data_IF_664504560242
#
_entry.id   IF_664504560242
#
_cell.length_a   1.000
_cell.length_b   1.000
_cell.length_c   1.000
_cell.angle_alpha   90.00
_cell.angle_beta   90.00
_cell.angle_gamma   90.00
#
_symmetry.space_group_name_H-M   'P 1'
#
loop_
_entity.id
_entity.type
_entity.pdbx_description
1 polymer ?
#
# COMPACT_ATOMS: atom_id res chain seq x y z
N UNK A 1 14.10 12.12 1.16
CA UNK A 1 13.79 10.83 -0.26
C UNK A 1 14.82 11.85 -0.83
N UNK A 2 15.40 10.69 -1.80
CA UNK A 2 16.37 10.85 -2.86
C UNK A 2 15.61 11.44 -4.12
N UNK A 3 16.38 12.15 -4.76
CA UNK A 3 15.73 12.87 -6.22
C UNK A 3 15.02 12.26 -6.82
N UNK A 4 16.74 11.04 -7.30
CA UNK A 4 16.10 10.13 -7.90
C UNK A 4 15.05 8.99 -7.90
N UNK A 5 14.75 8.59 -6.48
CA UNK A 5 13.63 7.79 -6.35
C UNK A 5 11.93 8.96 -6.33
N UNK A 6 12.08 9.92 -6.45
CA UNK A 6 11.04 10.78 -6.37
C UNK A 6 10.49 11.14 -7.69
N UNK A 7 11.44 11.13 -8.46
CA UNK A 7 11.66 11.12 -9.84
C UNK A 7 10.79 10.09 -10.81
N UNK A 8 11.37 8.76 -10.57
CA UNK A 8 11.02 7.88 -10.82
C UNK A 8 9.87 6.88 -10.29
N UNK A 9 9.52 7.51 -8.93
CA UNK A 9 7.72 7.47 -8.50
C UNK A 9 6.90 8.81 -9.13
N UNK A 10 7.11 9.42 -9.77
CA UNK A 10 6.26 10.35 -10.69
C UNK A 10 6.35 9.91 -11.87
N UNK A 11 7.33 9.44 -12.33
CA UNK A 11 6.94 8.45 -13.89
C UNK A 11 6.00 7.36 -13.69
N UNK A 12 6.56 6.42 -12.70
CA UNK A 12 5.34 5.38 -12.33
C UNK A 12 3.51 5.84 -12.58
N UNK A 13 3.80 7.18 -11.87
CA UNK A 13 2.38 7.98 -12.01
C UNK A 13 1.60 8.31 -13.20
N UNK A 14 2.97 9.28 -14.23
CA UNK A 14 2.78 9.56 -15.07
C UNK A 14 1.78 8.10 -16.17
N UNK A 15 2.85 6.84 -16.05
CA UNK A 15 2.83 6.16 -16.78
C UNK A 15 1.50 5.37 -16.57
N UNK A 16 0.60 5.09 -15.56
CA UNK A 16 0.28 4.59 -14.80
C UNK A 16 0.27 3.01 -14.38
N UNK A 17 1.36 3.14 -14.40
CA UNK A 17 2.19 1.55 -14.31
C UNK A 17 1.85 1.35 -12.46
N UNK A 18 1.55 0.11 -12.36
CA UNK A 18 1.59 -0.57 -11.11
C UNK A 18 2.75 -0.61 -10.11
N UNK A 19 3.96 -1.20 -10.59
CA UNK A 19 5.38 -0.88 -9.95
C UNK A 19 6.47 -0.35 -10.21
N UNK A 20 6.87 0.19 -9.45
CA UNK A 20 8.91 0.16 -10.06
C UNK A 20 9.53 -0.62 -9.24
N UNK A 21 10.37 -1.58 -9.67
CA UNK A 21 11.20 -2.58 -9.27
C UNK A 21 12.57 -1.56 -9.26
N UNK A 22 13.44 -1.67 -8.40
CA UNK A 22 14.18 -1.32 -7.87
C UNK A 22 15.64 -2.29 -7.81
N UNK A 23 16.98 -2.50 -8.79
CA UNK A 23 17.82 -3.51 -8.23
C UNK A 23 19.19 -3.15 -8.49
N UNK A 24 20.14 -3.21 -7.82
CA UNK A 24 21.65 -3.02 -7.78
C UNK A 24 22.09 -3.38 -9.35
N UNK A 25 22.73 -2.91 -10.18
CA UNK A 25 23.13 -3.52 -11.03
C UNK A 25 22.37 -3.37 -12.12
N UNK A 26 20.96 -2.99 -11.97
CA UNK A 26 19.99 -2.96 -13.47
C UNK A 26 19.32 -1.50 -13.55
N UNK A 27 18.93 -1.09 -14.34
CA UNK A 27 18.17 0.56 -14.54
C UNK A 27 16.85 0.01 -13.81
N UNK A 28 15.91 1.24 -14.00
CA UNK A 28 15.03 1.14 -12.76
C UNK A 28 13.82 0.58 -13.69
N UNK A 29 13.02 -0.25 -13.46
CA UNK A 29 12.12 -0.79 -14.60
C UNK A 29 10.76 -0.60 -13.86
N UNK A 30 9.92 -0.58 -14.68
CA UNK A 30 8.23 -0.32 -14.02
C UNK A 30 7.55 -1.31 -14.93
N UNK A 31 6.04 -1.82 -14.38
CA UNK A 31 5.25 -2.69 -14.95
C UNK A 31 4.22 -1.56 -14.81
N UNK A 32 3.82 -1.79 -16.51
CA UNK A 32 2.71 -1.15 -17.43
C UNK A 32 1.80 -1.92 -17.78
N UNK A 33 0.67 -2.08 -17.58
CA UNK A 33 -0.01 -3.24 -17.94
C UNK A 33 0.22 -4.60 -18.27
N UNK A 34 0.58 -4.79 -16.76
CA UNK A 34 1.30 -6.36 -16.34
C UNK A 34 3.09 -6.84 -16.82
N UNK A 35 3.53 -5.88 -18.38
CA UNK A 35 4.66 -5.93 -18.59
C UNK A 35 5.50 -4.88 -17.68
N UNK A 36 6.73 -5.86 -17.47
CA UNK A 36 8.05 -4.43 -17.30
C UNK A 36 8.69 -4.19 -18.28
N UNK A 37 8.91 -2.96 -17.90
CA UNK A 37 9.79 -2.29 -19.31
C UNK A 37 10.81 -1.23 -18.58
N UNK A 38 12.07 -1.28 -19.00
CA UNK A 38 13.17 -0.21 -18.18
C UNK A 38 12.95 1.32 -17.88
N UNK A 39 12.95 2.08 -17.78
CA UNK A 39 13.43 3.70 -17.66
C UNK A 39 13.96 3.70 -18.09
N UNK A 40 14.05 5.02 -19.37
CA UNK A 40 15.33 5.27 -19.75
C UNK A 40 16.73 6.21 -18.84
N UNK A 41 17.19 5.12 -17.95
CA UNK A 41 18.35 6.09 -16.79
C UNK A 41 19.04 4.69 -16.54
N UNK A 42 20.63 5.24 -16.39
CA UNK A 42 21.68 3.88 -16.49
C UNK A 42 20.98 3.14 -14.82
N UNK A 43 22.11 2.16 -15.11
CA UNK A 43 21.51 1.53 -14.18
C UNK A 43 22.22 1.64 -12.27
N UNK A 44 21.60 1.32 -11.52
CA UNK A 44 21.52 1.59 -10.42
C UNK A 44 23.17 0.95 -9.63
N UNK A 45 23.48 2.02 -9.20
CA UNK A 45 25.37 1.29 -8.76
C UNK A 45 24.43 0.58 -7.03
N UNK A 46 24.95 -0.29 -6.16
CA UNK A 46 24.86 -1.18 -5.11
C UNK A 46 24.81 0.26 -3.90
N UNK A 47 26.17 1.35 -3.67
CA UNK A 47 25.78 2.21 -3.40
C UNK A 47 25.04 3.43 -3.59
N UNK A 48 24.67 3.41 -4.40
CA UNK A 48 23.38 4.31 -4.83
C UNK A 48 22.15 4.15 -4.15
N UNK A 49 22.00 2.27 -4.34
CA UNK A 49 20.71 1.52 -4.06
C UNK A 49 20.89 1.98 -2.46
N UNK A 50 21.69 1.36 -1.94
CA UNK A 50 21.92 1.93 -0.66
C UNK A 50 21.31 3.04 -0.43
N UNK A 51 21.96 4.22 -0.35
CA UNK A 51 21.92 5.33 -0.21
C UNK A 51 20.15 5.74 -0.52
N UNK A 52 19.74 5.30 -1.31
CA UNK A 52 18.43 5.51 -2.24
C UNK A 52 17.32 4.82 -0.49
N UNK A 53 17.55 4.07 -0.09
CA UNK A 53 16.68 2.94 0.33
C UNK A 53 16.89 3.62 1.92
N UNK A 54 18.07 4.10 2.38
CA UNK A 54 18.54 4.79 3.66
C UNK A 54 17.68 6.11 4.03
N UNK A 55 17.81 6.74 2.56
CA UNK A 55 16.86 8.18 2.67
C UNK A 55 15.43 7.92 2.59
N UNK A 56 14.87 6.70 2.26
CA UNK A 56 13.49 6.20 1.73
C UNK A 56 13.01 5.78 2.99
N UNK A 57 13.75 5.14 3.73
CA UNK A 57 13.20 4.20 5.27
C UNK A 57 13.53 5.94 6.47
N UNK A 58 14.42 6.55 5.93
CA UNK A 58 14.71 7.49 7.25
C UNK A 58 13.39 8.48 6.83
N UNK A 59 12.77 8.80 5.93
CA UNK A 59 11.23 9.40 5.95
C UNK A 59 10.13 8.43 6.83
N UNK A 60 9.99 7.09 6.74
CA UNK A 60 8.97 6.79 7.19
C UNK A 60 8.75 6.61 8.68
N UNK A 61 10.06 7.14 9.75
CA UNK A 61 10.00 7.53 11.34
C UNK A 61 8.52 8.59 11.40
N UNK A 62 8.73 9.47 10.78
CA UNK A 62 7.65 10.29 10.83
C UNK A 62 6.19 9.95 11.04
N UNK A 63 5.52 8.90 10.21
CA UNK A 63 4.30 8.44 9.75
C UNK A 63 3.57 7.69 10.71
N UNK A 64 3.83 7.61 12.53
CA UNK A 64 3.29 6.79 13.50
C UNK A 64 3.01 5.83 13.39
N UNK A 65 4.20 4.80 11.99
CA UNK A 65 4.26 3.46 12.35
C UNK A 65 5.45 3.37 13.30
N UNK A 66 5.74 4.24 14.56
CA UNK A 66 7.15 4.35 14.91
C UNK A 66 6.89 3.45 16.24
N UNK A 67 7.07 2.19 16.10
CA UNK A 67 7.78 1.18 16.73
C UNK A 67 9.41 0.62 16.75
N UNK A 68 9.66 0.50 15.34
CA UNK A 68 10.99 0.39 14.96
C UNK A 68 11.63 1.85 14.48
N UNK A 69 11.96 2.57 15.94
CA UNK A 69 13.62 3.39 15.75
C UNK A 69 13.91 2.72 14.15
N UNK A 70 14.22 3.57 13.35
CA UNK A 70 15.54 3.58 12.37
C UNK A 70 16.58 3.42 13.07
N UNK A 71 17.32 2.08 13.53
CA UNK A 71 18.68 1.62 13.54
C UNK A 71 19.13 1.85 12.44
N UNK A 72 19.79 3.19 12.34
CA UNK A 72 20.51 3.45 11.27
C UNK A 72 21.17 2.43 10.50
N UNK A 73 20.22 2.51 9.07
CA UNK A 73 20.48 1.60 7.93
C UNK A 73 21.84 1.42 7.83
N UNK A 74 22.76 1.35 9.10
CA UNK A 74 23.98 0.27 8.56
C UNK A 74 23.62 -0.85 7.57
N UNK A 75 24.58 -1.17 6.82
CA UNK A 75 24.50 -2.33 6.00
C UNK A 75 24.20 -4.00 6.70
N UNK A 76 24.07 -3.57 8.38
CA UNK A 76 23.86 -5.14 9.11
C UNK A 76 22.33 -4.58 9.65
N UNK A 77 22.02 -3.41 9.32
CA UNK A 77 20.08 -3.57 9.70
C UNK A 77 19.13 -3.84 8.70
N UNK A 78 19.79 -3.76 7.62
CA UNK A 78 18.83 -4.62 6.53
C UNK A 78 18.99 -6.06 6.01
N UNK A 79 19.05 -7.19 7.62
CA UNK A 79 19.19 -8.17 7.65
C UNK A 79 17.69 -8.97 7.51
N UNK A 80 16.85 -8.24 7.35
CA UNK A 80 15.47 -9.06 6.76
C UNK A 80 14.46 -8.14 5.91
N UNK A 81 13.68 -8.40 5.22
CA UNK A 81 12.93 -8.03 4.48
C UNK A 81 11.81 -7.10 4.96
N UNK A 82 11.43 -5.92 4.21
CA UNK A 82 10.66 -4.93 4.92
C UNK A 82 9.42 -4.73 4.22
N UNK A 83 8.66 -4.98 4.68
CA UNK A 83 7.12 -4.28 3.97
C UNK A 83 6.40 -3.27 4.42
N UNK A 84 6.31 -1.85 4.12
CA UNK A 84 5.44 -1.13 4.42
C UNK A 84 5.30 0.42 3.37
N UNK A 85 3.90 0.35 4.06
CA UNK A 85 3.03 1.76 3.57
C UNK A 85 3.89 3.30 3.46
N UNK A 86 4.67 4.04 2.25
CA UNK A 86 4.96 4.90 2.62
C UNK A 86 4.06 6.02 1.73
N UNK A 87 3.57 7.15 2.57
CA UNK A 87 3.03 8.35 1.70
C UNK A 87 4.25 9.37 1.12
N UNK A 88 3.94 9.83 -0.20
CA UNK A 88 5.04 10.26 -0.71
C UNK A 88 4.22 11.67 -0.86
N UNK A 89 4.89 12.63 -0.55
CA UNK A 89 3.82 14.66 -0.97
C UNK A 89 3.88 14.42 -2.15
N UNK A 90 2.57 14.49 -3.06
CA UNK A 90 2.47 15.41 -4.21
C UNK A 90 2.11 13.67 -5.09
N UNK A 91 2.65 12.38 -4.95
CA UNK A 91 2.68 11.16 -5.45
C UNK A 91 1.80 10.01 -5.06
N UNK A 92 1.16 10.19 -3.54
CA UNK A 92 -0.02 9.67 -3.74
C UNK A 92 1.21 8.40 -1.89
N UNK A 93 0.09 7.27 -2.06
CA UNK A 93 1.03 6.36 -1.40
C UNK A 93 1.40 4.97 -2.11
N UNK A 94 2.54 4.30 -1.55
CA UNK A 94 3.26 3.25 -2.75
C UNK A 94 3.55 2.43 -0.69
N UNK A 95 3.21 0.65 -1.50
CA UNK A 95 3.11 -0.48 -0.48
C UNK A 95 5.04 -0.25 -1.15
N UNK A 96 6.08 -0.23 -0.49
CA UNK A 96 7.32 -0.70 -0.61
C UNK A 96 7.86 -2.15 0.30
N UNK A 97 8.18 -2.91 -0.37
CA UNK A 97 8.76 -3.79 0.20
C UNK A 97 10.78 -4.27 -0.43
N UNK A 98 11.35 -4.05 0.61
CA UNK A 98 12.77 -4.24 0.22
C UNK A 98 13.49 -5.19 0.74
N UNK A 99 14.14 -5.89 0.05
CA UNK A 99 14.83 -7.09 0.26
C UNK A 99 16.18 -7.28 -0.23
N UNK A 100 16.91 -8.35 -0.01
CA UNK A 100 18.66 -8.80 0.10
C UNK A 100 18.44 -9.98 -1.41
N UNK A 101 18.90 -9.50 -2.15
CA UNK A 101 19.26 -10.56 -3.68
C UNK A 101 20.40 -10.71 -3.38
N UNK A 102 20.75 -11.34 -4.58
CA UNK A 102 22.60 -12.10 -4.87
C UNK A 102 23.50 -10.54 -5.40
N UNK A 103 23.04 -9.82 -5.80
CA UNK A 103 23.35 -8.49 -6.62
C UNK A 103 23.43 -7.44 -5.44
N UNK A 104 22.77 -8.01 -4.30
CA UNK A 104 22.88 -6.67 -3.17
C UNK A 104 21.37 -6.35 -3.03
N UNK A 105 20.84 -4.75 -2.81
CA UNK A 105 19.30 -4.85 -1.82
C UNK A 105 18.58 -4.33 -3.11
N UNK A 106 17.17 -4.60 -3.24
CA UNK A 106 16.66 -4.62 -4.19
C UNK A 106 15.21 -4.07 -3.59
N UNK A 107 14.53 -3.40 -3.93
CA UNK A 107 12.89 -2.99 -3.44
C UNK A 107 11.78 -2.66 -4.38
N UNK A 108 10.72 -3.03 -4.62
CA UNK A 108 9.41 -3.02 -5.36
C UNK A 108 8.75 -2.16 -4.34
N UNK A 109 8.00 -1.04 -5.37
CA UNK A 109 7.20 0.10 -5.31
C UNK A 109 5.90 -0.25 -5.63
N UNK A 110 5.16 -0.59 -5.06
CA UNK A 110 3.68 -0.53 -5.61
C UNK A 110 3.01 0.48 -5.39
N UNK A 111 2.29 1.06 -6.51
CA UNK A 111 1.42 2.24 -6.26
C UNK A 111 0.44 1.71 -5.84
N UNK A 112 -0.32 2.58 -4.19
CA UNK A 112 -1.37 2.57 -4.17
C UNK A 112 -2.23 3.30 -4.40
N UNK A 113 -3.90 2.97 -5.15
CA UNK A 113 -4.98 3.75 -5.41
C UNK A 113 -5.21 4.89 -4.51
N UNK A 114 -5.20 6.25 -5.06
CA UNK A 114 -5.60 7.63 -4.24
C UNK A 114 -7.06 7.57 -4.08
N UNK A 115 -8.04 6.93 -5.40
CA UNK A 115 -8.72 7.07 -5.40
C UNK A 115 -10.08 6.42 -4.73
N UNK A 116 -10.89 6.60 -3.84
CA UNK A 116 -11.46 5.47 -3.25
C UNK A 116 -13.05 5.45 -4.36
N UNK A 117 -12.86 4.26 -4.95
CA UNK A 117 -13.64 4.21 -5.71
C UNK A 117 -15.19 4.04 -5.32
N UNK A 118 -16.46 4.56 -5.92
CA UNK A 118 -17.64 4.52 -5.55
C UNK A 118 -18.60 2.70 -6.17
N UNK A 119 -19.84 2.65 -5.70
CA UNK A 119 -20.69 1.70 -5.70
C UNK A 119 -20.49 1.83 -7.33
N UNK A 120 -20.92 2.75 -7.78
CA UNK A 120 -21.20 2.35 -8.94
C UNK A 120 -19.95 2.26 -10.18
N UNK A 121 -18.58 2.94 -10.02
CA UNK A 121 -17.59 2.46 -10.20
C UNK A 121 -17.04 1.09 -10.06
N UNK A 122 -17.21 0.35 -9.18
CA UNK A 122 -17.49 -0.93 -9.28
C UNK A 122 -18.36 -2.07 -9.71
N UNK A 123 -19.11 -1.48 -10.48
CA UNK A 123 -20.26 -1.92 -11.00
C UNK A 123 -20.90 -2.88 -9.45
N UNK A 124 -21.11 -2.61 -8.05
CA UNK A 124 -21.74 -3.24 -7.43
C UNK A 124 -23.23 -3.45 -7.54
N UNK A 125 -24.08 -4.42 -7.62
CA UNK A 125 -24.85 -5.11 -7.09
C UNK A 125 -25.58 -3.84 -6.24
N UNK A 126 -27.19 -3.24 -7.04
CA UNK A 126 -28.09 -2.38 -5.90
C UNK A 126 -28.24 -3.21 -4.99
N UNK A 127 -28.71 -4.28 -4.41
CA UNK A 127 -29.08 -5.08 -3.20
C UNK A 127 -27.41 -4.94 -2.24
N UNK A 128 -26.47 -5.12 -2.74
CA UNK A 128 -25.14 -4.52 -1.86
C UNK A 128 -25.73 -2.96 -1.05
N UNK A 129 -26.11 -1.93 -1.17
CA UNK A 129 -26.58 -1.07 -0.37
C UNK A 129 -27.17 -1.50 0.60
N UNK A 130 -28.27 -2.43 0.29
CA UNK A 130 -29.44 -2.72 1.57
C UNK A 130 -28.62 -3.41 2.26
N UNK A 131 -27.88 -4.57 2.19
CA UNK A 131 -26.99 -5.26 3.11
C UNK A 131 -26.40 -4.48 3.65
N UNK A 132 -25.76 -3.49 3.20
CA UNK A 132 -24.64 -3.02 3.93
C UNK A 132 -25.26 -2.35 5.60
N UNK A 133 -26.36 -1.37 4.73
CA UNK A 133 -27.53 -0.82 5.95
C UNK A 133 -27.92 -1.84 7.07
N UNK A 134 -27.41 -3.44 7.23
CA UNK A 134 -28.48 -3.64 8.18
C UNK A 134 -27.84 -3.51 9.29
N UNK A 135 -28.34 -3.44 10.45
CA UNK A 135 -27.92 -3.40 11.54
C UNK A 135 -27.30 -4.33 12.49
N UNK A 136 -26.85 -5.30 11.79
CA UNK A 136 -25.94 -7.05 11.93
C UNK A 136 -26.36 -7.63 11.09
N UNK A 137 -24.72 -8.57 11.09
CA UNK A 137 -25.08 -9.70 10.26
C UNK A 137 -23.11 -9.72 9.90
N UNK A 138 -23.08 -10.51 8.48
CA UNK A 138 -21.81 -10.90 8.11
C UNK A 138 -22.14 -11.05 6.62
N UNK A 139 -21.03 -9.90 5.90
CA UNK A 139 -21.20 -9.74 4.19
C UNK A 139 -19.84 -10.75 4.33
N UNK A 140 -19.71 -11.54 3.34
CA UNK A 140 -18.34 -11.95 3.19
C UNK A 140 -18.28 -11.73 1.39
N UNK A 141 -16.89 -10.65 1.26
CA UNK A 141 -16.66 -10.75 -0.20
C UNK A 141 -15.61 -11.50 -0.49
N UNK A 142 -15.86 -12.30 -1.81
CA UNK A 142 -14.49 -13.71 -2.13
C UNK A 142 -14.62 -13.12 -3.26
N UNK A 143 -13.07 -14.30 -3.90
CA UNK A 143 -13.11 -13.89 -5.04
C UNK A 143 -11.48 -14.54 -5.47
N UNK A 144 -11.04 -14.36 -6.45
CA UNK A 144 -9.47 -14.37 -7.09
C UNK A 144 -8.59 -13.14 -6.62
N UNK A 145 -7.52 -13.14 -6.47
CA UNK A 145 -6.51 -12.17 -6.45
C UNK A 145 -6.82 -11.42 -8.05
N UNK A 146 -6.77 -9.69 -7.46
CA UNK A 146 -7.09 -8.75 -8.47
C UNK A 146 -8.60 -8.76 -8.62
N UNK A 147 -9.39 -9.64 -8.64
CA UNK A 147 -11.11 -9.71 -8.36
C UNK A 147 -12.02 -8.25 -8.11
N UNK A 148 -10.88 -7.60 -7.68
CA UNK A 148 -11.56 -6.21 -7.01
C UNK A 148 -12.21 -6.03 -5.61
N UNK A 149 -12.12 -7.27 -5.25
CA UNK A 149 -12.70 -7.32 -3.58
C UNK A 149 -12.24 -6.55 -2.72
N UNK A 150 -11.05 -5.89 -2.87
CA UNK A 150 -10.91 -4.22 -1.83
C UNK A 150 -11.05 -3.67 -2.01
N UNK A 151 -11.17 -3.41 -3.90
CA UNK A 151 -12.00 -1.99 -4.33
C UNK A 151 -13.68 -2.45 -4.03
N UNK A 152 -14.21 -2.97 -3.81
CA UNK A 152 -15.81 -3.40 -3.43
C UNK A 152 -15.60 -3.09 -1.87
N UNK A 153 -14.68 -3.76 -0.90
CA UNK A 153 -15.34 -3.21 0.30
C UNK A 153 -14.92 -1.84 0.20
N UNK A 154 -13.86 -1.08 -0.49
CA UNK A 154 -13.21 0.15 0.04
C UNK A 154 -14.95 1.28 -0.73
N UNK A 155 -15.41 0.40 -1.66
CA UNK A 155 -16.39 1.46 -1.68
C UNK A 155 -18.19 1.49 -1.09
N UNK A 156 -18.14 0.19 -0.50
CA UNK A 156 -19.23 -0.55 0.46
C UNK A 156 -18.45 0.80 2.05
N UNK A 157 -17.83 0.57 2.31
CA UNK A 157 -17.09 1.55 3.11
C UNK A 157 -17.33 3.23 2.89
N UNK A 158 -16.96 3.19 1.62
CA UNK A 158 -16.99 4.72 1.60
C UNK A 158 -18.42 5.10 1.61
N UNK A 159 -19.66 4.30 1.09
CA UNK A 159 -21.08 4.51 1.01
C UNK A 159 -21.76 5.11 2.16
N UNK A 160 -20.95 3.78 3.41
CA UNK A 160 -21.69 3.80 4.60
C UNK A 160 -20.61 4.51 5.61
N UNK A 161 -20.08 5.73 5.51
CA UNK A 161 -18.89 6.42 5.86
C UNK A 161 -19.56 7.78 5.56
N UNK A 162 -20.45 8.11 4.48
CA UNK A 162 -21.00 9.56 2.99
C UNK A 162 -22.10 9.16 3.89
N UNK A 163 -23.09 7.84 4.00
CA UNK A 163 -24.32 7.82 3.98
C UNK A 163 -24.92 8.18 5.57
N UNK A 164 -24.37 7.16 6.60
CA UNK A 164 -24.45 6.98 7.93
C UNK A 164 -23.97 7.71 9.17
N UNK A 165 -24.21 7.15 10.73
CA UNK A 165 -23.47 8.39 11.19
C UNK A 165 -22.92 7.06 12.34
N UNK A 166 -22.32 6.27 11.55
CA UNK A 166 -21.41 4.49 12.13
C UNK A 166 -19.72 5.07 13.20
N UNK A 167 -19.51 4.32 14.09
CA UNK A 167 -18.18 3.99 13.90
C UNK A 167 -17.67 2.84 12.99
N UNK A 168 -16.88 3.18 12.23
CA UNK A 168 -15.97 2.49 11.05
C UNK A 168 -14.91 1.45 11.97
N UNK A 169 -14.77 0.58 11.98
CA UNK A 169 -13.08 0.09 12.42
C UNK A 169 -12.55 -0.67 11.40
N UNK A 170 -11.69 -0.80 10.52
CA UNK A 170 -11.28 -1.89 9.72
C UNK A 170 -9.76 -2.08 10.27
N UNK A 171 -9.36 -3.10 9.68
CA UNK A 171 -8.21 -4.06 10.07
C UNK A 171 -7.71 -4.55 8.93
N UNK A 172 -6.50 -4.40 8.19
CA UNK A 172 -6.08 -4.73 6.96
C UNK A 172 -4.47 -4.64 6.90
N UNK A 173 -4.59 -5.86 5.77
CA UNK A 173 -2.90 -5.86 6.02
C UNK A 173 -2.19 -5.96 4.17
N UNK A 174 -1.92 -4.97 4.02
CA UNK A 174 -1.52 -2.96 4.50
C UNK A 174 -3.40 -2.57 4.09
N UNK A 175 -3.23 -1.51 4.72
CA UNK A 175 -4.31 -0.27 4.55
C UNK A 175 -4.26 0.04 2.57
N UNK A 176 -5.13 -0.51 1.70
CA UNK A 176 -5.12 -0.45 0.83
C UNK A 176 -5.51 1.04 0.01
N UNK A 177 -6.91 1.67 0.84
CA UNK A 177 -7.41 2.69 0.84
C UNK A 177 -7.44 3.48 2.14
N UNK A 178 -7.45 4.82 1.72
CA UNK A 178 -7.34 6.04 3.29
C UNK A 178 -9.04 6.58 3.11
N UNK A 179 -9.58 6.01 4.15
CA UNK A 179 -11.18 6.50 4.21
C UNK A 179 -10.58 7.88 5.11
N UNK A 180 -11.49 9.12 4.71
CA UNK A 180 -11.47 10.56 5.66
C UNK A 180 -12.33 10.35 6.32
N UNK A 181 -13.00 10.31 7.45
CA UNK A 181 -14.38 10.21 8.57
C UNK A 181 -14.78 11.94 7.70
N UNK A 182 -16.06 11.30 6.70
CA UNK A 182 -17.01 12.28 6.48
C UNK A 182 -18.50 12.53 7.52
N UNK A 183 -19.65 11.37 7.28
CA UNK A 183 -20.49 11.12 8.50
C UNK A 183 -20.07 9.96 9.42
N UNK A 184 -19.53 9.21 9.79
CA UNK A 184 -18.95 8.80 10.35
C UNK A 184 -17.82 8.45 11.04
N UNK A 185 -17.22 8.33 12.21
CA UNK A 185 -15.75 8.35 12.27
C UNK A 185 -14.98 6.85 11.73
N UNK A 186 -14.12 6.89 10.89
CA UNK A 186 -13.63 5.53 10.36
C UNK A 186 -12.11 5.88 11.08
N UNK A 187 -11.86 4.42 11.66
CA UNK A 187 -11.08 4.52 12.28
C UNK A 187 -10.01 2.72 11.29
N UNK A 188 -9.47 2.84 10.82
CA UNK A 188 -8.12 1.89 9.96
C UNK A 188 -6.74 1.72 11.02
N UNK A 189 -6.58 0.09 10.97
CA UNK A 189 -5.53 0.14 11.83
C UNK A 189 -4.75 -1.27 10.68
N UNK A 190 -3.59 -1.08 10.57
CA UNK A 190 -2.93 -2.70 9.77
C UNK A 190 -2.46 -3.55 10.77
N UNK A 191 -3.13 -4.71 10.36
CA UNK A 191 -2.69 -5.78 11.14
C UNK A 191 -1.15 -6.31 11.07
N UNK A 192 0.15 -6.04 12.29
CA UNK A 192 0.90 -6.79 11.64
C UNK A 192 1.09 -8.12 11.66
N UNK A 193 2.16 -8.73 10.40
CA UNK A 193 1.75 -10.26 10.19
C UNK A 193 3.20 -10.88 11.27
N UNK A 194 3.25 -10.13 11.91
CA UNK A 194 4.67 -10.79 12.48
C UNK A 194 4.43 -11.03 14.23
N UNK A 195 3.65 -11.06 14.72
CA UNK A 195 3.57 -11.90 16.44
C UNK A 195 2.11 -12.69 16.75
N UNK A 196 1.36 -12.79 15.44
CA UNK A 196 0.41 -13.75 15.89
C UNK A 196 -0.22 -14.59 15.08
N UNK A 197 0.52 -15.92 14.80
CA UNK A 197 0.45 -16.22 13.49
C UNK A 197 -0.96 -17.77 14.29
N UNK A 198 -1.50 -17.41 15.45
CA UNK A 198 -2.60 -18.67 16.08
C UNK A 198 -4.06 -18.06 16.04
N UNK A 199 -4.52 -16.83 16.35
CA UNK A 199 -5.98 -16.34 16.48
C UNK A 199 -6.47 -15.53 16.32
N UNK A 200 -6.32 -14.71 14.87
CA UNK A 200 -7.10 -13.69 14.36
C UNK A 200 -7.36 -13.78 12.82
N UNK A 201 -8.40 -14.63 12.29
CA UNK A 201 -9.46 -14.69 11.27
C UNK A 201 -9.16 -13.79 11.06
N UNK A 202 -9.68 -12.68 10.39
CA UNK A 202 -10.19 -11.31 10.08
C UNK A 202 -12.19 -11.57 10.88
N UNK A 203 -12.23 -10.67 12.43
CA UNK A 203 -13.29 -10.09 12.22
C UNK A 203 -13.70 -8.52 11.90
N UNK A 204 -14.79 -8.69 11.51
CA UNK A 204 -15.10 -6.97 11.11
C UNK A 204 -16.49 -6.85 11.67
N UNK A 205 -16.23 -6.32 12.81
CA UNK A 205 -18.00 -5.99 13.65
C UNK A 205 -17.75 -4.88 13.61
N UNK A 206 -19.28 -4.85 12.46
CA UNK A 206 -20.07 -3.45 12.43
C UNK A 206 -20.71 -3.09 13.57
#
# INVERSE_FOLDING_TARGET
MDASLLQWLSQVRQLGASDLHLSAGLPPMVRVLGRLQPLDHPAISADHMVKLLTSALSSWAGTGLADHKPALLTASALSRDHDAAVSVPGLGRFRVNVFAQQRGWSSVWRAIATHIPTLEEVAAPASLRDWVLQPHGLLLVTGATGSGKSSTLAALIHHLNATQSLHILTLEDPIEFEHPSLRSLVQQRAVRSEEHTSELQSRVDI
#
